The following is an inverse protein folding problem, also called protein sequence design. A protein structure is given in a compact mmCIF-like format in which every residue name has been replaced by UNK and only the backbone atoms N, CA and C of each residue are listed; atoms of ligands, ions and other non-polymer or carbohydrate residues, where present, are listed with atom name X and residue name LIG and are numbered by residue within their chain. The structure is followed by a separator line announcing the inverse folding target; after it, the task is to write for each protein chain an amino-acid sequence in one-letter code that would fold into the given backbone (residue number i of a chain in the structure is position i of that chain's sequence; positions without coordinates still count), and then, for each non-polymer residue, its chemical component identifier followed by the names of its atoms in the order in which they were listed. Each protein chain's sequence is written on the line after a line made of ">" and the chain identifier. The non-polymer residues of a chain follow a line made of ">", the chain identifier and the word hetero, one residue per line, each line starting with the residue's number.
data_IF_513781392289
#
_entry.id   IF_513781392289
#
_cell.length_a   1.000
_cell.length_b   1.000
_cell.length_c   1.000
_cell.angle_alpha   90.00
_cell.angle_beta   90.00
_cell.angle_gamma   90.00
#
_symmetry.space_group_name_H-M   'P 1'
#
loop_
_entity.id
_entity.type
_entity.pdbx_description
1 polymer ?
#
# COMPACT_ATOMS: atom_id res chain seq x y z
N UNK A 1 19.78 -22.46 20.10
CA UNK A 1 19.40 -21.54 19.24
C UNK A 1 18.20 -21.29 19.00
N UNK A 2 17.42 -20.21 19.39
CA UNK A 2 15.55 -19.79 19.48
C UNK A 2 15.03 -19.91 18.23
N UNK A 3 14.51 -20.37 18.04
CA UNK A 3 13.21 -20.00 16.95
C UNK A 3 12.58 -18.94 17.16
N UNK A 4 13.33 -17.58 17.22
CA UNK A 4 12.06 -16.22 17.34
C UNK A 4 10.85 -16.54 16.27
N UNK A 5 9.79 -16.68 17.13
CA UNK A 5 8.67 -17.08 16.62
C UNK A 5 8.75 -15.93 14.98
N UNK A 6 8.21 -16.55 14.04
CA UNK A 6 7.78 -16.48 12.50
C UNK A 6 6.32 -15.60 12.98
N UNK A 7 5.81 -14.85 13.78
CA UNK A 7 4.70 -14.13 13.91
C UNK A 7 4.41 -13.20 13.25
N UNK A 8 3.57 -12.90 12.45
CA UNK A 8 3.39 -11.70 12.06
C UNK A 8 2.61 -10.97 12.66
N UNK A 9 3.02 -9.43 12.49
CA UNK A 9 2.65 -8.62 13.54
C UNK A 9 1.04 -8.72 13.26
N UNK A 10 0.30 -8.82 14.67
CA UNK A 10 -1.48 -9.11 15.00
C UNK A 10 -2.14 -7.79 14.53
N UNK A 11 -1.17 -6.88 14.22
CA UNK A 11 -2.04 -5.34 13.68
C UNK A 11 -2.25 -5.81 11.90
N UNK A 12 -1.41 -6.39 11.26
CA UNK A 12 -1.58 -6.84 10.16
C UNK A 12 -2.60 -7.82 9.38
N UNK A 13 -3.86 -7.61 9.99
CA UNK A 13 -4.77 -8.84 9.74
C UNK A 13 -5.69 -8.42 8.36
N UNK A 14 -6.01 -9.36 7.50
CA UNK A 14 -6.44 -9.08 6.05
C UNK A 14 -8.06 -9.11 6.60
N UNK A 15 -8.59 -8.73 5.55
CA UNK A 15 -10.10 -8.62 5.81
C UNK A 15 -10.05 -10.12 5.58
N UNK A 16 -11.41 -11.01 5.66
CA UNK A 16 -11.88 -12.29 5.23
C UNK A 16 -12.70 -11.81 3.77
N UNK A 17 -12.22 -12.93 2.76
CA UNK A 17 -12.25 -12.92 1.40
C UNK A 17 -13.91 -13.04 1.33
N UNK A 18 -14.84 -13.81 2.14
CA UNK A 18 -16.24 -13.66 2.29
C UNK A 18 -16.96 -12.93 2.89
N UNK A 19 -16.28 -11.84 3.54
CA UNK A 19 -16.58 -10.46 3.95
C UNK A 19 -16.33 -8.76 2.91
N UNK A 20 -15.56 -9.33 2.20
CA UNK A 20 -15.62 -8.49 1.23
C UNK A 20 -16.49 -8.03 0.66
N UNK A 21 -17.10 -6.81 1.02
CA UNK A 21 -18.28 -6.16 -0.10
C UNK A 21 -17.66 -5.47 -1.28
N UNK A 22 -17.17 -6.27 -2.35
CA UNK A 22 -16.23 -5.82 -3.64
C UNK A 22 -16.94 -4.68 -4.05
N UNK A 23 -18.65 -4.31 -4.08
CA UNK A 23 -18.94 -3.30 -4.60
C UNK A 23 -18.62 -1.73 -3.70
N UNK A 24 -18.58 -1.90 -2.68
CA UNK A 24 -18.46 -0.88 -1.40
C UNK A 24 -16.79 -0.76 -1.80
N UNK A 25 -15.86 -1.74 -1.65
CA UNK A 25 -14.65 -1.34 -1.82
C UNK A 25 -14.64 -1.12 -3.59
N UNK A 26 -15.08 -1.05 -4.50
CA UNK A 26 -14.87 -0.36 -5.71
C UNK A 26 -15.25 1.01 -5.38
N UNK A 27 -15.85 1.04 -4.79
CA UNK A 27 -16.40 2.70 -4.52
C UNK A 27 -15.25 3.38 -3.74
N UNK A 28 -14.83 2.47 -3.13
CA UNK A 28 -13.98 3.48 -2.14
C UNK A 28 -12.50 3.64 -2.93
N UNK A 29 -12.42 2.65 -3.54
CA UNK A 29 -11.22 2.19 -4.17
C UNK A 29 -11.14 3.91 -5.38
N UNK A 30 -12.14 4.02 -6.02
CA UNK A 30 -12.44 5.25 -6.76
C UNK A 30 -12.20 6.64 -5.77
N UNK A 31 -12.20 6.74 -4.91
CA UNK A 31 -12.01 7.76 -3.71
C UNK A 31 -11.29 8.00 -3.71
N UNK A 32 -10.16 6.87 -2.79
CA UNK A 32 -9.10 6.53 -2.63
C UNK A 32 -7.87 7.50 -2.83
N UNK A 33 -6.80 7.92 -2.24
CA UNK A 33 -6.08 8.73 -2.94
C UNK A 33 -4.34 8.59 -2.07
N UNK A 34 -3.72 8.80 -3.27
CA UNK A 34 -2.30 8.49 -2.81
C UNK A 34 -1.47 9.54 -2.16
N UNK A 35 -1.49 9.75 -0.95
CA UNK A 35 -0.37 10.45 -0.19
C UNK A 35 0.93 10.40 -0.46
N UNK A 36 1.62 11.68 -0.64
CA UNK A 36 3.09 11.63 -0.66
C UNK A 36 4.32 13.04 0.05
N UNK A 37 4.68 13.03 0.99
CA UNK A 37 5.52 13.95 1.40
C UNK A 37 5.94 14.15 0.07
N UNK A 38 6.22 15.53 -0.47
CA UNK A 38 7.16 16.02 -1.54
C UNK A 38 9.13 16.19 -1.19
N UNK A 39 8.77 16.08 -0.22
CA UNK A 39 9.93 15.95 0.49
C UNK A 39 11.14 15.19 0.15
N UNK A 40 10.81 14.09 -0.67
CA UNK A 40 11.75 13.12 -0.64
C UNK A 40 11.16 12.40 -2.46
N UNK A 41 11.30 13.05 -3.22
CA UNK A 41 11.35 12.79 -4.67
C UNK A 41 12.53 13.81 -5.57
N UNK A 42 13.31 13.01 -6.50
CA UNK A 42 14.20 13.60 -7.17
C UNK A 42 13.16 14.25 -8.25
N UNK A 43 12.47 14.18 -8.56
CA UNK A 43 11.06 14.49 -9.85
C UNK A 43 10.22 15.77 -9.39
N UNK A 44 10.91 17.19 -8.69
CA UNK A 44 9.75 17.64 -8.53
C UNK A 44 8.94 18.52 -9.34
N UNK A 45 8.93 18.23 -10.91
CA UNK A 45 8.00 18.47 -11.75
C UNK A 45 6.53 17.92 -12.28
N UNK A 46 6.46 16.67 -11.63
CA UNK A 46 4.71 15.81 -11.36
C UNK A 46 4.22 16.49 -10.16
N UNK A 47 4.15 17.47 -9.55
CA UNK A 47 3.87 17.85 -8.76
C UNK A 47 3.62 19.50 -8.82
N UNK A 48 3.82 20.62 -9.96
CA UNK A 48 3.24 21.62 -9.66
C UNK A 48 3.38 22.39 -8.60
N UNK A 49 4.72 22.19 -7.69
CA UNK A 49 5.34 22.71 -6.49
C UNK A 49 6.44 23.83 -7.32
N UNK A 50 6.77 24.82 -7.13
CA UNK A 50 7.36 25.78 -7.91
C UNK A 50 8.81 25.83 -5.54
N UNK A 51 9.88 25.42 -5.81
CA UNK A 51 10.44 24.56 -4.55
C UNK A 51 10.94 25.40 -3.13
N UNK A 52 11.00 24.84 -2.56
CA UNK A 52 12.57 25.51 -1.36
C UNK A 52 13.12 24.64 -1.21
N UNK A 53 14.35 24.35 -1.75
CA UNK A 53 16.00 24.30 -1.24
C UNK A 53 16.28 23.54 -0.24
N UNK A 54 17.30 22.83 -0.22
CA UNK A 54 18.01 21.91 0.66
C UNK A 54 17.48 20.54 1.01
N UNK A 55 18.29 19.43 0.41
CA UNK A 55 18.38 18.25 0.61
C UNK A 55 19.24 17.81 2.17
N UNK A 56 18.21 17.50 3.24
CA UNK A 56 18.45 17.11 4.44
C UNK A 56 19.01 15.63 4.29
N UNK A 57 20.49 15.60 4.97
CA UNK A 57 21.47 14.25 4.75
C UNK A 57 21.00 13.10 5.53
N UNK A 58 20.05 12.93 5.72
CA UNK A 58 19.94 11.94 7.02
C UNK A 58 18.28 11.16 6.94
N UNK A 59 18.19 11.23 6.10
CA UNK A 59 16.71 10.06 5.97
C UNK A 59 16.84 9.70 4.65
N UNK A 60 17.31 8.50 4.52
CA UNK A 60 17.77 7.60 3.61
C UNK A 60 16.26 7.19 2.38
N UNK A 61 17.42 7.92 1.40
CA UNK A 61 16.78 7.86 -0.16
C UNK A 61 16.03 6.21 -0.13
N UNK A 62 14.94 6.19 -0.87
CA UNK A 62 13.94 5.00 -0.59
C UNK A 62 14.64 5.13 -2.28
N UNK A 63 16.21 4.83 -2.71
CA UNK A 63 17.06 4.30 -3.80
C UNK A 63 17.04 3.05 -4.11
N UNK A 64 16.33 2.12 -3.43
CA UNK A 64 16.00 0.44 -3.72
C UNK A 64 14.40 0.28 -4.60
N UNK A 65 13.58 1.56 -4.68
CA UNK A 65 12.46 0.64 -5.60
C UNK A 65 12.28 1.84 -6.62
N UNK A 66 12.85 1.25 -7.67
CA UNK A 66 12.23 1.91 -8.68
C UNK A 66 11.87 2.91 -9.01
N UNK A 67 12.20 4.14 -9.69
CA UNK A 67 11.22 5.38 -9.74
C UNK A 67 10.05 4.62 -9.57
N UNK A 68 8.87 4.74 -8.82
CA UNK A 68 7.13 4.45 -8.65
C UNK A 68 6.68 6.01 -8.75
N UNK A 69 6.11 5.83 -10.07
CA UNK A 69 5.18 7.36 -10.32
C UNK A 69 4.33 7.23 -9.38
N UNK A 70 3.77 8.53 -8.71
CA UNK A 70 2.24 8.64 -8.18
C UNK A 70 1.23 8.15 -8.41
N UNK A 71 0.75 8.19 -9.84
CA UNK A 71 0.10 7.50 -10.73
C UNK A 71 0.05 6.21 -10.21
N UNK A 72 1.11 4.96 -10.63
CA UNK A 72 1.40 4.18 -10.58
C UNK A 72 1.00 3.26 -9.22
N UNK A 73 1.62 4.27 -7.80
CA UNK A 73 1.15 4.13 -6.73
C UNK A 73 -0.35 4.25 -5.95
N UNK A 74 -0.78 4.94 -6.86
CA UNK A 74 -2.43 5.10 -6.94
C UNK A 74 -3.35 4.09 -7.51
N UNK A 75 -2.47 3.91 -8.34
CA UNK A 75 -3.34 2.54 -9.64
C UNK A 75 -3.24 1.26 -8.71
N UNK A 76 -1.95 0.59 -8.15
CA UNK A 76 -1.61 -0.84 -7.51
C UNK A 76 -2.68 -0.11 -6.20
N UNK A 77 -2.76 0.68 -5.16
CA UNK A 77 -3.43 0.88 -3.95
C UNK A 77 -5.19 0.59 -3.77
N UNK A 78 -5.55 1.27 -5.26
CA UNK A 78 -6.83 1.17 -5.82
C UNK A 78 -7.15 -0.53 -6.07
N UNK A 79 -5.92 -1.21 -6.96
CA UNK A 79 -6.26 -2.52 -7.00
C UNK A 79 -5.94 -3.29 -5.46
N UNK A 80 -5.62 -2.55 -4.82
CA UNK A 80 -5.70 -3.75 -4.00
C UNK A 80 -6.83 -3.80 -2.64
N UNK A 81 -7.65 -2.07 -2.86
CA UNK A 81 -8.77 -1.82 -2.05
C UNK A 81 -9.84 -3.16 -3.16
N UNK A 82 -9.88 -2.86 -4.65
CA UNK A 82 -10.83 -3.16 -5.36
C UNK A 82 -10.78 -4.89 -5.17
N UNK A 83 -9.55 -5.44 -5.01
CA UNK A 83 -9.50 -7.29 -4.28
C UNK A 83 -9.89 -7.37 -3.25
N UNK A 84 -10.07 -6.56 -2.30
CA UNK A 84 -10.09 -6.95 -0.85
C UNK A 84 -8.79 -6.50 -0.37
N UNK A 85 -7.52 -6.79 -0.83
CA UNK A 85 -6.39 -7.09 0.17
C UNK A 85 -6.33 -5.69 1.03
N UNK A 86 -7.46 -5.66 1.78
CA UNK A 86 -6.89 -4.67 2.88
C UNK A 86 -7.33 -5.15 3.91
N UNK A 87 -7.09 -4.33 5.27
CA UNK A 87 -6.66 -4.57 6.71
C UNK A 87 -8.57 -4.92 7.41
N UNK A 88 -8.65 -5.82 8.05
CA UNK A 88 -9.91 -5.90 8.93
C UNK A 88 -10.09 -4.93 9.57
N UNK A 89 -9.29 -3.89 10.15
CA UNK A 89 -9.70 -2.94 10.98
C UNK A 89 -9.48 -1.76 9.91
N UNK A 90 -10.74 -1.06 10.14
CA UNK A 90 -11.45 0.30 9.22
C UNK A 90 -11.35 1.87 10.22
N UNK A 91 -10.65 2.65 9.63
CA UNK A 91 -10.42 4.67 10.39
C UNK A 91 -11.66 5.02 9.77
N UNK A 92 -12.89 5.36 9.84
CA UNK A 92 -14.21 5.61 9.03
C UNK A 92 -14.29 4.96 8.46
N UNK A 93 -14.63 5.60 6.79
CA UNK A 93 -14.72 4.41 6.27
C UNK A 93 -13.76 3.65 5.90
N UNK A 94 -12.60 3.99 5.34
CA UNK A 94 -11.63 3.67 4.78
C UNK A 94 -10.57 2.40 5.89
N UNK A 95 -10.10 1.41 5.42
CA UNK A 95 -9.22 0.04 5.64
C UNK A 95 -7.73 0.85 6.35
N UNK A 96 -7.62 0.74 6.96
CA UNK A 96 -6.26 1.29 8.09
C UNK A 96 -5.17 1.13 6.92
N UNK A 97 -4.77 -0.20 6.55
CA UNK A 97 -4.23 -0.68 5.79
C UNK A 97 -4.23 -1.41 4.37
N UNK A 98 -3.66 -1.46 3.11
CA UNK A 98 -3.79 -1.45 2.08
C UNK A 98 -2.63 -2.06 1.26
N UNK A 99 -2.45 -3.81 0.99
CA UNK A 99 -1.31 -4.12 0.33
C UNK A 99 -2.13 -4.59 -1.29
N UNK A 100 -0.83 -4.37 -1.65
CA UNK A 100 -1.12 -4.67 -3.27
C UNK A 100 0.53 -5.05 -3.53
N UNK A 101 0.35 -5.70 -5.23
CA UNK A 101 2.01 -6.61 -5.70
C UNK A 101 2.18 -5.76 -6.89
N UNK A 102 3.32 -5.17 -7.14
CA UNK A 102 3.78 -5.10 -8.49
C UNK A 102 4.01 -6.00 -9.38
N UNK A 103 4.10 -5.53 -10.56
CA UNK A 103 4.17 -6.20 -11.57
C UNK A 103 5.80 -6.94 -11.68
N UNK A 104 6.95 -6.95 -10.84
CA UNK A 104 7.94 -7.53 -10.60
C UNK A 104 7.75 -8.63 -9.80
N UNK A 105 6.68 -8.67 -9.21
CA UNK A 105 6.56 -9.43 -8.06
C UNK A 105 6.13 -8.81 -6.56
N UNK A 106 7.09 -7.74 -6.20
CA UNK A 106 7.39 -7.14 -5.12
C UNK A 106 6.18 -6.69 -4.28
N UNK A 107 5.81 -7.23 -3.15
CA UNK A 107 4.29 -6.59 -2.32
C UNK A 107 5.16 -5.27 -2.02
N UNK A 108 4.01 -4.39 -1.80
CA UNK A 108 3.36 -3.38 -1.14
C UNK A 108 2.63 -3.36 -0.07
N UNK A 109 3.17 -2.44 1.17
CA UNK A 109 1.99 -1.82 1.88
C UNK A 109 1.64 -0.39 2.15
N UNK A 110 0.29 -0.13 1.91
CA UNK A 110 -0.05 1.35 2.01
C UNK A 110 -1.27 1.56 3.53
N UNK A 111 -0.63 2.26 4.14
CA UNK A 111 -1.29 2.62 5.54
C UNK A 111 -2.08 4.02 5.24
N UNK A 112 -3.12 4.16 6.08
CA UNK A 112 -4.00 5.33 5.71
C UNK A 112 -3.45 6.09 6.79
N UNK A 113 -3.23 7.64 6.14
CA UNK A 113 -2.60 9.22 6.70
C UNK A 113 -3.87 9.85 7.22
N UNK A 114 -4.94 9.68 6.52
CA UNK A 114 -5.83 10.62 6.75
C UNK A 114 -7.05 10.09 6.10
N UNK A 115 -8.23 9.89 7.15
CA UNK A 115 -9.04 9.43 6.95
C UNK A 115 -10.31 10.07 6.62
N UNK A 116 -10.44 11.23 6.85
CA UNK A 116 -10.87 12.68 6.13
C UNK A 116 -11.04 12.73 4.34
N UNK A 117 -9.58 12.39 4.36
CA UNK A 117 -9.12 12.21 2.93
C UNK A 117 -8.92 10.96 1.92
N UNK A 118 -9.29 10.08 2.96
CA UNK A 118 -9.05 8.57 2.03
C UNK A 118 -7.48 8.70 1.44
N UNK A 119 -6.20 9.48 2.05
CA UNK A 119 -4.93 9.00 2.07
C UNK A 119 -4.37 8.43 2.27
N UNK A 120 -3.79 7.75 1.52
CA UNK A 120 -2.63 6.62 1.77
C UNK A 120 -0.96 6.69 1.61
N UNK A 121 -0.39 6.08 2.74
CA UNK A 121 1.23 6.31 2.18
C UNK A 121 1.80 5.10 2.29
N UNK A 122 2.41 4.39 1.21
CA UNK A 122 3.47 3.33 0.97
C UNK A 122 4.29 3.43 0.93
N UNK A 123 5.10 1.72 1.36
CA UNK A 123 6.47 1.36 1.33
C UNK A 123 6.13 -0.26 0.98
N UNK A 124 7.57 -0.89 -0.07
CA UNK A 124 7.64 -1.93 0.11
C UNK A 124 7.78 -2.71 1.53
N UNK A 125 7.25 -3.72 1.45
CA UNK A 125 7.38 -5.02 2.36
C UNK A 125 9.08 -5.20 2.35
N UNK A 126 9.45 -5.56 3.34
CA UNK A 126 10.79 -6.15 3.30
C UNK A 126 10.95 -7.87 3.16
N UNK A 127 12.05 -8.61 2.22
CA UNK A 127 11.79 -9.34 2.06
C UNK A 127 12.08 -10.53 2.97
N UNK A 128 12.84 -10.22 4.19
CA UNK A 128 12.71 -10.48 5.78
C UNK A 128 11.64 -11.13 6.27
N UNK A 129 10.67 -10.22 6.06
CA UNK A 129 9.55 -9.65 7.13
C UNK A 129 8.55 -11.30 6.44
N UNK A 130 7.67 -11.69 7.51
CA UNK A 130 7.18 -12.81 7.26
C UNK A 130 5.92 -12.77 6.18
N UNK A 131 5.62 -11.13 6.41
CA UNK A 131 4.26 -11.18 5.08
C UNK A 131 4.45 -10.76 4.20
N UNK A 132 5.80 -10.54 3.85
CA UNK A 132 6.16 -10.59 2.02
C UNK A 132 5.27 -12.22 1.23
N UNK A 133 5.57 -12.78 2.06
CA UNK A 133 5.09 -14.41 0.92
C UNK A 133 3.26 -14.21 1.08
N UNK A 134 2.49 -14.14 2.54
CA UNK A 134 1.37 -13.93 2.79
C UNK A 134 0.57 -13.05 1.50
N UNK A 135 1.31 -11.64 1.28
CA UNK A 135 0.75 -10.54 0.36
C UNK A 135 0.57 -10.86 -0.73
N UNK A 136 1.66 -11.87 -1.86
CA UNK A 136 2.02 -12.40 -2.78
C UNK A 136 1.05 -13.42 -2.76
N UNK A 137 0.82 -14.10 -1.95
CA UNK A 137 -0.02 -15.32 -2.26
C UNK A 137 -1.44 -14.84 -2.27
N UNK A 138 -1.95 -14.02 -0.93
CA UNK A 138 -3.53 -13.58 -1.39
C UNK A 138 -3.67 -12.57 -2.26
N UNK A 139 -3.10 -12.02 -3.02
CA UNK A 139 -2.86 -11.03 -3.73
C UNK A 139 -3.66 -12.26 -5.08
N UNK A 140 -2.80 -12.69 -5.26
CA UNK A 140 -2.64 -14.04 -6.34
C UNK A 140 -4.28 -14.49 -6.21
N UNK A 141 -4.88 -15.45 -5.10
CA UNK A 141 -5.85 -16.00 -4.88
C UNK A 141 -7.11 -14.64 -4.92
N UNK A 142 -6.89 -13.46 -5.00
CA UNK A 142 -7.58 -12.28 -4.81
C UNK A 142 -8.39 -12.45 -6.62
N UNK A 143 -7.09 -11.64 -7.28
CA UNK A 143 -7.11 -11.39 -8.40
C UNK A 143 -7.75 -12.31 -9.81
N UNK A 144 -7.73 -13.92 -9.07
CA UNK A 144 -8.54 -15.12 -10.04
C UNK A 144 -9.75 -14.54 -9.23
N UNK A 145 -10.27 -14.82 -8.29
CA UNK A 145 -11.67 -14.76 -7.96
C UNK A 145 -12.14 -13.29 -8.34
N UNK A 146 -11.22 -12.27 -8.43
CA UNK A 146 -11.65 -10.72 -9.22
C UNK A 146 -11.83 -11.11 -10.57
N UNK A 147 -11.67 -12.25 -11.39
CA UNK A 147 -11.90 -11.96 -12.79
C UNK A 147 -12.91 -13.09 -13.07
N UNK A 148 -13.87 -13.70 -12.03
CA UNK A 148 -14.52 -14.68 -11.95
C UNK A 148 -15.54 -14.45 -11.76
#
# INVERSE_FOLDING_TARGET
>A
MDKRNKKYNPKRKMLNLEECNFQHLSDLASQAQYGGNPEHKMNPGDFKLTPPSSPRPAKSLCDSVKVFTRREALNLLRKGIKIGLVSDRVEGQYPKNVWSVMDDGTPLEAQLESSEQGSYHGYPIPKEDPFYEEVINQWRIRSEKAKS
#
